data_IF_822513790248
#
_entry.id   IF_822513790248
#
_cell.length_a   1.000
_cell.length_b   1.000
_cell.length_c   1.000
_cell.angle_alpha   90.00
_cell.angle_beta   90.00
_cell.angle_gamma   90.00
#
_symmetry.space_group_name_H-M   'P 1'
#
loop_
_entity.id
_entity.type
_entity.pdbx_description
1 polymer ?
#
# COMPACT_ATOMS: atom_id res chain seq x y z
N UNK A 1 26.94 15.88 -6.07
CA UNK A 1 25.85 14.37 -6.34
C UNK A 1 25.35 14.98 -5.20
N UNK A 2 23.70 14.44 -5.76
CA UNK A 2 22.57 14.44 -4.49
C UNK A 2 22.98 13.34 -3.51
N UNK A 3 23.06 13.57 -2.21
CA UNK A 3 23.44 13.36 -1.29
C UNK A 3 22.66 11.89 -1.17
N UNK A 4 23.31 10.36 -0.68
CA UNK A 4 22.24 9.67 -0.71
C UNK A 4 20.89 9.24 0.81
N UNK A 5 19.41 9.22 0.04
CA UNK A 5 18.86 10.00 0.86
C UNK A 5 18.69 8.77 2.46
N UNK A 6 18.61 9.46 3.77
CA UNK A 6 18.46 8.81 4.70
C UNK A 6 16.93 8.17 5.08
N UNK A 7 16.78 7.22 5.00
CA UNK A 7 15.23 6.59 5.51
C UNK A 7 15.04 6.17 6.98
N UNK A 8 14.40 6.24 7.73
CA UNK A 8 13.94 5.61 9.31
C UNK A 8 12.39 5.14 9.11
N UNK A 9 12.76 3.71 8.72
CA UNK A 9 11.87 3.30 9.04
C UNK A 9 11.21 2.21 10.15
N UNK A 10 9.81 2.92 10.65
CA UNK A 10 9.68 2.39 12.07
C UNK A 10 8.24 1.87 11.68
N UNK A 11 8.45 0.06 12.03
CA UNK A 11 7.97 -0.94 12.09
C UNK A 11 8.12 -1.28 11.23
N UNK A 12 8.43 -2.50 11.20
CA UNK A 12 8.67 -3.64 10.24
C UNK A 12 7.96 -5.23 10.21
N UNK A 13 6.45 -4.78 10.26
CA UNK A 13 6.05 -5.75 9.94
C UNK A 13 5.89 -6.72 8.38
N UNK A 14 4.66 -6.77 7.99
CA UNK A 14 4.40 -7.39 6.33
C UNK A 14 4.54 -6.35 5.43
N UNK A 15 3.68 -5.23 6.00
CA UNK A 15 4.03 -4.23 4.77
C UNK A 15 5.58 -3.43 4.94
N UNK A 16 5.64 -3.20 6.38
CA UNK A 16 7.00 -2.61 6.30
C UNK A 16 8.50 -3.40 6.18
N UNK A 17 7.98 -4.46 5.61
CA UNK A 17 9.09 -5.33 5.35
C UNK A 17 9.36 -5.37 3.70
N UNK A 18 8.27 -5.36 3.43
CA UNK A 18 8.10 -5.59 1.70
C UNK A 18 8.60 -4.27 1.01
N UNK A 19 8.25 -3.15 2.15
CA UNK A 19 9.18 -1.88 1.25
C UNK A 19 10.30 -1.20 1.63
N UNK A 20 10.97 -2.00 2.70
CA UNK A 20 12.16 -2.21 2.50
C UNK A 20 12.52 -3.16 2.38
N UNK A 21 12.22 -4.56 1.54
CA UNK A 21 12.95 -5.36 0.76
C UNK A 21 12.81 -5.23 -0.56
N UNK A 22 11.82 -3.51 -0.82
CA UNK A 22 11.50 -3.51 -2.41
C UNK A 22 13.02 -1.94 -2.06
N UNK A 23 13.63 -1.46 -1.41
CA UNK A 23 14.65 -0.43 -1.34
C UNK A 23 15.90 -0.83 -1.04
N UNK A 24 16.11 -2.63 -0.38
CA UNK A 24 17.25 -2.66 -0.37
C UNK A 24 17.46 -3.68 -1.81
N UNK A 25 16.08 -3.47 -2.75
CA UNK A 25 16.46 -4.20 -3.77
C UNK A 25 16.95 -3.15 -5.34
N UNK A 26 16.99 -1.68 -4.28
CA UNK A 26 17.09 -0.76 -5.75
C UNK A 26 18.59 -0.44 -5.67
N UNK A 27 18.74 0.13 -7.18
CA UNK A 27 20.57 0.08 -7.36
C UNK A 27 21.39 1.06 -6.94
N UNK A 28 20.55 2.06 -6.20
CA UNK A 28 21.06 3.19 -5.57
C UNK A 28 20.56 3.46 -4.09
N UNK A 29 21.06 2.26 -2.95
CA UNK A 29 20.90 1.66 -1.86
C UNK A 29 20.56 2.96 -0.86
N UNK A 30 19.86 3.53 -0.21
CA UNK A 30 19.45 4.33 0.92
C UNK A 30 20.42 4.14 1.72
N UNK A 31 20.67 4.63 2.97
CA UNK A 31 21.32 4.69 4.04
C UNK A 31 19.52 4.40 4.91
N UNK A 32 19.47 3.36 5.70
CA UNK A 32 18.23 2.88 5.99
C UNK A 32 18.58 2.63 7.70
N UNK A 33 17.74 3.08 8.32
CA UNK A 33 17.24 2.62 9.94
C UNK A 33 16.16 1.85 10.25
N UNK A 34 16.37 0.70 10.42
CA UNK A 34 15.06 0.20 10.92
C UNK A 34 14.52 0.26 12.14
N UNK A 35 13.18 0.33 13.08
CA UNK A 35 13.09 0.42 14.47
C UNK A 35 12.26 -0.56 14.10
N UNK A 36 12.23 -1.78 14.98
CA UNK A 36 11.12 -3.37 15.24
C UNK A 36 12.08 -4.27 16.12
N UNK A 37 10.98 -4.44 17.28
CA UNK A 37 10.97 -5.08 18.10
C UNK A 37 11.22 -6.54 17.87
N UNK A 38 11.10 -7.03 16.74
CA UNK A 38 10.98 -8.35 16.73
C UNK A 38 12.05 -8.69 15.17
N UNK A 39 12.20 -7.61 14.81
CA UNK A 39 13.18 -8.04 13.60
C UNK A 39 14.47 -8.18 14.41
N UNK A 40 15.97 -8.17 13.69
CA UNK A 40 17.17 -8.89 13.99
C UNK A 40 18.06 -8.26 12.75
N UNK A 41 19.00 -7.90 12.33
CA UNK A 41 20.19 -8.12 11.29
C UNK A 41 21.01 -6.77 11.21
N UNK A 42 21.92 -6.39 10.83
CA UNK A 42 21.99 -5.11 10.58
C UNK A 42 23.83 -5.20 9.14
N UNK A 43 23.17 -4.92 8.13
CA UNK A 43 24.88 -4.93 7.22
C UNK A 43 24.86 -3.38 7.28
N UNK A 44 25.62 -3.29 6.01
CA UNK A 44 26.94 -1.69 5.61
C UNK A 44 25.56 -0.97 5.17
N UNK A 45 24.06 -1.16 4.74
CA UNK A 45 23.20 -0.28 4.14
C UNK A 45 21.84 -0.37 5.33
N UNK A 46 21.25 -1.30 5.84
CA UNK A 46 20.56 -1.13 7.03
C UNK A 46 21.45 -1.57 8.06
N UNK A 47 20.31 -0.78 9.44
CA UNK A 47 21.06 -1.28 10.24
C UNK A 47 19.42 -1.34 11.40
N UNK A 48 19.03 -2.56 11.50
CA UNK A 48 18.38 -2.92 12.64
C UNK A 48 18.27 -2.28 13.95
N UNK A 49 17.18 -1.66 14.54
CA UNK A 49 17.52 -1.37 16.26
C UNK A 49 15.86 -1.83 16.73
N UNK A 50 15.93 -2.20 17.97
CA UNK A 50 14.65 -2.49 18.97
C UNK A 50 13.94 -1.27 19.21
N UNK A 51 14.43 -0.27 19.62
CA UNK A 51 13.66 0.90 20.01
C UNK A 51 13.98 2.20 19.55
N UNK A 52 13.55 3.27 19.63
CA UNK A 52 13.63 4.30 19.29
C UNK A 52 15.32 4.91 19.76
N UNK A 53 15.39 4.54 21.13
CA UNK A 53 15.97 4.97 21.37
C UNK A 53 17.68 4.98 21.36
N UNK A 54 17.81 4.16 20.42
CA UNK A 54 18.50 2.83 19.52
C UNK A 54 18.87 3.48 18.88
N UNK A 55 18.38 4.62 18.04
CA UNK A 55 18.70 5.07 16.93
C UNK A 55 20.30 5.72 16.86
N UNK A 56 20.75 5.45 16.04
CA UNK A 56 22.30 6.48 16.03
C UNK A 56 21.79 7.82 16.04
N UNK A 57 22.74 7.91 16.98
CA UNK A 57 23.38 9.69 17.38
C UNK A 57 23.51 10.66 15.77
N UNK A 58 24.35 10.18 15.18
CA UNK A 58 24.85 10.74 13.96
C UNK A 58 23.66 10.08 12.62
N UNK A 59 22.99 9.75 12.91
CA UNK A 59 21.69 9.05 11.81
C UNK A 59 21.07 10.99 11.98
N UNK A 60 20.38 11.20 10.47
CA UNK A 60 19.38 12.12 10.26
C UNK A 60 19.01 11.36 9.58
N UNK A 61 16.80 11.67 9.42
CA UNK A 61 16.16 10.96 8.33
C UNK A 61 16.19 11.87 7.58
N UNK A 62 16.12 11.97 6.11
CA UNK A 62 14.93 13.03 5.64
C UNK A 62 13.85 12.35 4.98
N UNK A 63 13.49 11.10 5.25
CA UNK A 63 12.18 10.41 5.51
C UNK A 63 12.14 10.04 6.63
N UNK A 64 10.71 10.17 7.56
CA UNK A 64 10.63 8.93 8.24
C UNK A 64 8.90 7.98 7.79
N UNK A 65 9.31 6.46 7.85
CA UNK A 65 8.21 5.80 6.81
C UNK A 65 7.50 5.38 7.94
N UNK A 66 6.14 5.63 8.38
CA UNK A 66 5.56 4.79 9.76
C UNK A 66 4.76 3.70 9.35
N UNK A 67 5.08 2.65 9.75
CA UNK A 67 4.64 1.56 9.40
C UNK A 67 4.01 0.65 10.32
N UNK A 68 3.38 1.23 11.47
CA UNK A 68 3.04 0.74 12.44
C UNK A 68 1.62 0.36 12.73
N UNK A 69 0.89 0.00 13.83
CA UNK A 69 -0.31 -0.05 13.51
C UNK A 69 -1.01 1.65 13.84
N UNK A 70 -1.60 1.49 13.46
CA UNK A 70 -2.67 3.12 13.81
C UNK A 70 -2.72 3.58 15.24
N UNK A 71 -3.13 2.16 16.02
CA UNK A 71 -3.19 2.93 17.77
C UNK A 71 -2.09 3.04 18.05
N UNK A 72 -0.75 2.71 17.76
CA UNK A 72 0.61 2.93 17.97
C UNK A 72 1.01 4.23 17.38
N UNK A 73 0.33 4.72 16.82
CA UNK A 73 0.83 5.73 16.08
C UNK A 73 1.65 7.00 16.97
N UNK A 74 0.67 7.28 17.85
CA UNK A 74 1.02 8.46 18.65
C UNK A 74 2.46 8.13 19.70
N UNK A 75 2.49 7.13 20.58
CA UNK A 75 3.82 6.60 21.04
C UNK A 75 5.16 6.35 20.45
N UNK A 76 4.32 5.64 18.98
CA UNK A 76 5.97 5.42 18.47
C UNK A 76 6.54 7.33 17.29
N UNK A 77 5.70 8.19 18.08
CA UNK A 77 5.80 9.00 16.89
C UNK A 77 6.70 9.93 18.74
N UNK A 78 6.11 9.99 19.33
CA UNK A 78 6.56 10.52 20.73
C UNK A 78 7.86 9.90 20.80
N UNK A 79 8.48 8.93 21.27
CA UNK A 79 9.98 7.94 21.45
C UNK A 79 10.65 8.43 20.07
N UNK A 80 10.23 8.80 19.20
CA UNK A 80 10.84 9.27 17.84
C UNK A 80 11.57 10.77 18.11
N UNK A 81 10.40 11.43 18.73
CA UNK A 81 10.88 13.11 18.83
C UNK A 81 11.96 13.08 20.62
N UNK A 82 11.54 11.91 21.46
CA UNK A 82 12.98 11.92 22.32
C UNK A 82 13.95 11.46 21.87
N UNK A 83 13.58 10.46 20.75
CA UNK A 83 15.21 10.10 20.44
C UNK A 83 16.32 10.96 19.39
N UNK A 84 15.59 11.64 18.43
CA UNK A 84 15.76 12.10 17.18
C UNK A 84 16.07 13.52 17.75
N UNK A 85 15.31 14.20 18.53
CA UNK A 85 15.10 15.96 19.05
C UNK A 85 14.90 16.57 17.66
N UNK A 86 16.05 17.97 17.38
CA UNK A 86 16.24 18.58 16.87
C UNK A 86 16.16 18.15 15.11
N UNK A 87 17.07 16.78 15.22
CA UNK A 87 16.99 16.07 13.43
C UNK A 87 15.56 15.45 12.90
N UNK A 88 14.81 15.76 14.31
CA UNK A 88 13.30 15.01 13.45
C UNK A 88 13.11 15.90 12.71
N UNK A 89 13.26 17.23 12.78
CA UNK A 89 12.33 18.56 12.17
C UNK A 89 13.14 18.73 10.55
N UNK A 90 14.00 17.94 10.23
CA UNK A 90 14.84 17.59 9.02
C UNK A 90 13.77 16.97 8.23
N UNK A 91 13.23 16.25 8.64
CA UNK A 91 12.40 14.90 7.72
C UNK A 91 11.24 15.32 7.66
N UNK A 92 10.82 14.87 6.34
CA UNK A 92 8.93 14.62 6.15
C UNK A 92 8.55 12.87 6.55
N UNK A 93 7.49 12.56 7.66
CA UNK A 93 7.03 11.59 7.39
C UNK A 93 6.10 11.23 6.79
N UNK A 94 6.37 10.14 6.14
CA UNK A 94 5.34 9.26 5.32
C UNK A 94 4.61 7.98 5.76
N UNK A 95 3.58 8.00 6.17
CA UNK A 95 2.58 7.10 6.59
C UNK A 95 1.97 6.07 5.90
N UNK A 96 1.95 4.89 6.20
CA UNK A 96 1.35 4.01 4.89
C UNK A 96 0.75 3.66 6.04
N UNK A 97 -0.42 4.24 7.05
CA UNK A 97 -1.32 3.71 7.92
C UNK A 97 -2.65 3.81 7.36
N UNK A 98 -3.31 3.03 7.29
CA UNK A 98 -5.21 3.56 7.19
C UNK A 98 -5.50 4.29 8.63
N UNK A 99 -6.80 5.10 8.21
CA UNK A 99 -7.41 5.40 9.36
C UNK A 99 -6.75 6.92 10.28
N UNK A 100 -5.60 6.95 10.21
CA UNK A 100 -4.33 8.27 10.17
C UNK A 100 -4.80 9.46 9.43
N UNK A 101 -4.94 10.40 10.00
CA UNK A 101 -5.42 11.67 8.99
C UNK A 101 -3.68 12.61 9.10
N UNK A 102 -3.16 13.67 8.43
CA UNK A 102 -2.63 14.35 7.89
C UNK A 102 -2.23 15.26 9.54
N UNK A 103 -3.31 16.07 9.81
CA UNK A 103 -3.62 16.41 10.89
C UNK A 103 -3.28 15.94 12.37
N UNK A 104 -3.95 14.50 12.48
CA UNK A 104 -3.60 13.98 13.57
C UNK A 104 -2.14 13.25 13.71
N UNK A 105 -1.85 13.40 12.84
CA UNK A 105 -0.06 13.07 12.54
C UNK A 105 0.84 14.14 13.27
N UNK A 106 0.55 15.46 12.25
CA UNK A 106 1.12 16.66 12.54
C UNK A 106 1.09 16.93 13.49
N UNK A 107 -0.27 17.09 14.37
CA UNK A 107 -0.57 17.10 15.60
C UNK A 107 0.06 16.37 16.60
N UNK A 108 0.56 15.02 16.46
CA UNK A 108 1.41 13.84 17.54
C UNK A 108 2.53 14.50 16.91
N UNK A 109 3.25 14.83 15.98
CA UNK A 109 4.72 15.00 15.91
C UNK A 109 5.24 16.45 16.57
N UNK A 110 4.10 17.88 16.59
CA UNK A 110 4.17 19.12 17.51
C UNK A 110 4.30 18.84 18.80
N UNK A 111 3.26 17.84 19.64
CA UNK A 111 3.06 17.73 20.83
C UNK A 111 4.75 16.97 20.74
N UNK A 112 5.36 16.37 20.12
CA UNK A 112 6.82 15.50 20.14
C UNK A 112 8.15 16.59 20.28
N UNK A 113 7.63 18.10 19.53
CA UNK A 113 8.56 18.89 19.54
C UNK A 113 9.12 19.43 18.17
N UNK A 114 8.17 18.54 16.73
CA UNK A 114 8.56 18.88 15.67
C UNK A 114 7.57 18.89 14.87
N UNK A 115 8.08 20.00 14.35
CA UNK A 115 6.83 20.38 13.07
C UNK A 115 7.27 20.04 11.83
N UNK A 116 6.83 18.73 11.01
CA UNK A 116 7.29 18.24 9.96
C UNK A 116 6.33 17.81 9.09
N UNK A 117 6.42 17.81 7.46
CA UNK A 117 5.59 17.51 6.61
C UNK A 117 5.00 16.13 6.79
N UNK A 118 3.87 16.04 6.25
CA UNK A 118 3.24 14.65 6.50
C UNK A 118 2.88 14.39 4.80
N UNK A 119 2.88 13.07 4.71
CA UNK A 119 2.32 12.42 3.33
C UNK A 119 1.86 10.90 3.82
N UNK A 120 1.14 10.54 3.15
CA UNK A 120 0.43 9.57 3.77
C UNK A 120 -0.03 8.33 1.75
N UNK A 121 0.18 7.18 2.27
CA UNK A 121 0.40 6.19 0.98
C UNK A 121 -1.23 5.00 1.87
N UNK A 122 -1.32 4.86 0.55
CA UNK A 122 -2.22 3.03 1.15
C UNK A 122 -1.82 2.18 0.22
N UNK A 123 -0.65 1.97 0.51
CA UNK A 123 0.06 0.49 -0.55
C UNK A 123 -0.72 -0.18 -0.22
N UNK A 124 -0.95 -1.63 -1.27
CA UNK A 124 -1.37 -2.97 -1.06
C UNK A 124 -0.57 -4.27 -0.39
N UNK A 125 -1.44 -5.47 -0.16
CA UNK A 125 -0.61 -6.45 0.28
C UNK A 125 0.23 -6.86 -1.02
N UNK A 126 0.14 -6.96 -2.39
CA UNK A 126 0.91 -6.84 -3.40
C UNK A 126 2.42 -6.48 -3.21
N UNK A 127 1.88 -5.59 -2.94
CA UNK A 127 3.61 -4.45 -2.72
C UNK A 127 5.05 -5.98 -2.35
N UNK A 128 4.70 -6.49 -1.15
CA UNK A 128 5.69 -7.73 -1.09
C UNK A 128 6.39 -8.55 -2.09
N UNK A 129 5.50 -8.58 -3.21
CA UNK A 129 5.90 -8.80 -4.71
C UNK A 129 6.36 -8.17 -5.94
N UNK A 130 6.64 -7.11 -5.31
CA UNK A 130 6.87 -6.01 -6.25
C UNK A 130 5.41 -5.57 -6.91
N UNK A 131 4.14 -5.87 -7.06
CA UNK A 131 3.57 -5.68 -7.93
C UNK A 131 2.26 -5.28 -6.85
N UNK A 132 2.70 -3.86 -6.12
CA UNK A 132 1.70 -3.37 -5.42
C UNK A 132 0.93 -2.31 -6.12
N UNK A 133 0.10 -1.19 -5.66
CA UNK A 133 -0.39 -0.33 -5.83
C UNK A 133 -0.90 0.65 -4.87
N UNK A 134 -0.17 2.03 -4.72
CA UNK A 134 -0.29 2.93 -3.78
C UNK A 134 -0.86 3.78 -4.12
N UNK A 135 -2.30 4.49 -3.50
CA UNK A 135 -2.43 5.68 -3.71
C UNK A 135 -1.26 6.74 -2.80
N UNK A 136 -1.53 7.87 -2.96
CA UNK A 136 -0.23 8.88 -2.90
C UNK A 136 -0.84 10.18 -2.47
N UNK A 137 -1.18 10.81 -1.01
CA UNK A 137 -1.22 12.40 -1.10
C UNK A 137 -0.06 12.82 -0.17
N UNK A 138 0.03 14.10 -0.88
CA UNK A 138 1.60 14.83 -0.26
C UNK A 138 0.73 16.12 0.63
N UNK A 139 0.86 16.33 2.02
CA UNK A 139 0.12 17.87 1.94
C UNK A 139 0.95 18.94 1.55
N UNK A 140 0.47 19.75 1.69
CA UNK A 140 0.93 21.14 1.10
C UNK A 140 2.23 21.75 1.58
N UNK A 141 2.61 21.12 2.60
CA UNK A 141 3.87 21.52 3.51
C UNK A 141 4.85 20.58 3.03
N UNK A 142 4.93 19.47 2.36
CA UNK A 142 5.74 19.13 2.17
C UNK A 142 6.47 19.61 0.79
N UNK A 143 7.75 19.41 0.70
CA UNK A 143 8.24 19.90 -0.38
C UNK A 143 8.47 18.84 -2.04
N UNK A 144 8.75 19.53 -3.23
CA UNK A 144 8.81 18.35 -4.11
C UNK A 144 10.09 17.63 -3.87
N UNK A 145 10.94 17.85 -3.58
CA UNK A 145 12.19 16.54 -3.32
C UNK A 145 11.46 15.41 -2.14
N UNK A 146 10.57 15.86 -0.70
CA UNK A 146 10.50 15.40 -0.15
C UNK A 146 9.51 14.35 -0.80
N UNK A 147 8.27 15.21 -1.96
CA UNK A 147 7.18 14.46 -2.31
C UNK A 147 7.52 13.25 -3.25
N UNK A 148 9.08 13.64 -4.54
CA UNK A 148 9.47 12.68 -5.55
C UNK A 148 10.39 11.65 -4.49
N UNK A 149 10.97 11.82 -3.54
CA UNK A 149 11.49 10.81 -2.39
C UNK A 149 10.68 9.86 -2.35
N UNK A 150 9.42 10.56 -1.37
CA UNK A 150 8.13 9.52 -1.00
C UNK A 150 7.62 8.39 -2.35
N UNK A 151 7.54 9.27 -3.55
CA UNK A 151 6.79 8.59 -4.30
C UNK A 151 7.79 7.20 -4.70
N UNK A 152 8.99 7.59 -5.24
CA UNK A 152 9.93 6.73 -5.27
C UNK A 152 10.34 5.31 -4.29
N UNK A 153 10.16 5.90 -3.16
CA UNK A 153 10.34 4.66 -2.08
C UNK A 153 8.55 4.29 -2.55
N UNK A 154 7.55 4.28 -2.66
CA UNK A 154 6.71 3.26 -2.56
C UNK A 154 6.45 2.92 -4.66
N UNK A 155 6.98 3.82 -5.18
CA UNK A 155 7.39 2.83 -6.83
C UNK A 155 8.09 1.68 -6.69
N UNK A 156 9.01 1.93 -5.60
CA UNK A 156 10.27 0.49 -5.33
C UNK A 156 9.53 -1.29 -4.75
N UNK A 157 7.88 -1.31 -4.94
CA UNK A 157 7.36 -1.92 -4.03
C UNK A 157 5.58 -2.17 -5.45
N UNK A 158 5.98 -1.59 -6.35
CA UNK A 158 4.69 -1.33 -6.93
C UNK A 158 4.55 0.26 -7.78
N UNK A 159 3.37 0.41 -8.42
CA UNK A 159 2.71 1.59 -9.08
C UNK A 159 2.19 2.69 -7.86
N UNK A 160 2.25 3.88 -8.53
CA UNK A 160 1.61 4.82 -7.24
C UNK A 160 1.08 5.92 -8.27
N UNK A 161 -0.12 6.03 -7.26
CA UNK A 161 -1.05 6.95 -7.99
C UNK A 161 -1.17 8.29 -6.80
N UNK A 162 -1.16 9.62 -6.89
CA UNK A 162 -1.03 10.56 -6.80
C UNK A 162 -2.75 10.61 -6.36
N UNK A 163 -3.36 11.24 -5.49
CA UNK A 163 -4.72 11.93 -5.42
C UNK A 163 -4.48 13.69 -4.70
N UNK A 164 -5.08 14.22 -5.15
CA UNK A 164 -4.95 15.87 -4.92
C UNK A 164 -5.58 16.07 -3.36
N UNK A 165 -6.70 15.46 -2.87
CA UNK A 165 -6.97 15.34 -2.10
C UNK A 165 -6.67 14.19 -0.70
N UNK A 166 -6.97 14.96 0.47
CA UNK A 166 -6.02 13.59 1.44
C UNK A 166 -7.83 12.61 1.51
N UNK A 167 -9.04 13.22 1.70
CA UNK A 167 -9.92 12.07 1.75
C UNK A 167 -10.22 11.13 0.67
N UNK A 168 -9.79 11.47 -0.71
CA UNK A 168 -9.70 10.36 -1.57
C UNK A 168 -8.98 9.48 -1.77
N UNK A 169 -7.83 9.05 -0.43
CA UNK A 169 -7.27 8.27 0.14
C UNK A 169 -8.48 6.91 0.81
N UNK A 170 -9.71 7.54 1.47
CA UNK A 170 -10.65 6.73 1.61
C UNK A 170 -11.10 5.51 0.45
N UNK A 171 -11.04 6.40 -0.58
CA UNK A 171 -11.83 5.53 -1.80
C UNK A 171 -11.03 5.15 -2.33
N UNK A 172 -9.42 5.18 -2.36
CA UNK A 172 -8.19 4.07 -2.55
C UNK A 172 -7.90 3.13 -1.82
N UNK A 173 -8.45 3.64 -0.77
CA UNK A 173 -8.49 2.18 0.45
C UNK A 173 -9.24 1.27 0.18
N UNK A 174 -10.24 1.79 -0.20
CA UNK A 174 -11.62 1.16 -0.68
C UNK A 174 -11.10 -0.02 -1.95
N UNK A 175 -10.71 0.28 -3.18
CA UNK A 175 -10.37 0.16 -4.34
C UNK A 175 -9.05 -0.94 -4.13
N UNK A 176 -8.11 -0.05 -3.88
CA UNK A 176 -6.88 -1.15 -4.07
C UNK A 176 -6.12 -1.32 -2.50
N UNK A 177 -6.26 -1.26 -1.74
CA UNK A 177 -6.12 -1.64 -0.26
C UNK A 177 -6.53 -2.54 -0.23
N UNK A 178 -8.19 -2.74 -0.16
CA UNK A 178 -8.61 -3.55 0.24
C UNK A 178 -8.67 -4.82 -0.90
N UNK A 179 -8.88 -4.29 -2.21
CA UNK A 179 -8.71 -4.75 -3.56
C UNK A 179 -8.49 -6.36 -3.55
N UNK A 180 -7.24 -6.66 -3.03
CA UNK A 180 -7.01 -8.10 -3.09
C UNK A 180 -7.66 -8.98 -2.73
N UNK A 181 -8.31 -8.81 -1.26
CA UNK A 181 -9.15 -9.61 -0.82
C UNK A 181 -10.51 -10.26 -1.94
N UNK A 182 -10.90 -8.98 -2.87
CA UNK A 182 -12.12 -8.67 -3.58
C UNK A 182 -11.48 -10.14 -4.67
N UNK A 183 -10.40 -9.78 -4.61
CA UNK A 183 -9.64 -10.76 -6.17
C UNK A 183 -9.15 -12.21 -5.65
N UNK A 184 -8.99 -12.45 -4.34
CA UNK A 184 -8.86 -13.64 -3.89
C UNK A 184 -10.26 -14.33 -3.66
N UNK A 185 -11.69 -13.41 -3.07
CA UNK A 185 -12.60 -14.32 -2.66
C UNK A 185 -13.38 -14.36 -4.60
N UNK A 186 -12.50 -13.66 -5.58
CA UNK A 186 -13.15 -14.70 -6.92
C UNK A 186 -12.53 -15.61 -7.30
N UNK A 187 -11.40 -15.61 -6.65
CA UNK A 187 -10.74 -17.09 -6.98
C UNK A 187 -11.48 -17.93 -6.40
N UNK A 188 -11.61 -17.92 -4.91
CA UNK A 188 -12.52 -19.32 -3.93
C UNK A 188 -13.59 -19.09 -4.57
N UNK A 189 -14.57 -18.07 -5.34
CA UNK A 189 -15.74 -18.34 -5.63
C UNK A 189 -15.74 -19.66 -7.01
N UNK A 190 -14.48 -19.16 -7.92
CA UNK A 190 -14.51 -19.77 -9.12
C UNK A 190 -13.75 -21.14 -9.15
N UNK A 191 -13.12 -21.49 -8.12
CA UNK A 191 -12.48 -22.58 -7.69
C UNK A 191 -13.90 -23.81 -6.97
N UNK A 192 -14.55 -23.38 -6.25
CA UNK A 192 -15.72 -23.63 -6.26
C UNK A 192 -16.63 -24.25 -6.72
N UNK A 193 -16.73 -23.28 -7.87
CA UNK A 193 -18.26 -23.66 -8.77
C UNK A 193 -17.48 -24.46 -9.83
N UNK A 194 -16.00 -24.78 -10.04
CA UNK A 194 -15.86 -25.43 -11.15
C UNK A 194 -15.82 -26.81 -10.32
N UNK A 195 -15.28 -27.07 -9.06
CA UNK A 195 -15.23 -28.22 -8.43
C UNK A 195 -17.00 -28.78 -8.25
N UNK A 196 -17.98 -27.48 -8.04
CA UNK A 196 -19.69 -28.30 -8.66
C UNK A 196 -20.00 -28.56 -9.51
N UNK A 197 -19.10 -27.81 -10.86
CA UNK A 197 -19.05 -28.80 -12.24
C UNK A 197 -17.99 -30.34 -12.37
N UNK A 198 -17.40 -30.57 -11.76
CA UNK A 198 -16.94 -32.06 -11.56
C UNK A 198 -15.62 -32.20 -11.59
N UNK A 199 -14.80 -31.22 -12.18
CA UNK A 199 -13.73 -30.85 -11.90
C UNK A 199 -13.13 -31.11 -10.51
N UNK A 200 -11.64 -31.67 -10.20
CA UNK A 200 -10.81 -32.08 -9.19
C UNK A 200 -10.45 -30.91 -8.77
N UNK A 201 -10.51 -30.43 -7.04
CA UNK A 201 -10.33 -29.19 -6.67
C UNK A 201 -9.05 -28.75 -7.02
N UNK A 202 -7.96 -29.70 -7.52
CA UNK A 202 -6.45 -29.44 -7.62
C UNK A 202 -6.64 -28.42 -8.90
N UNK A 203 -7.54 -29.26 -10.36
CA UNK A 203 -8.06 -28.68 -11.47
C UNK A 203 -8.53 -27.18 -11.00
N UNK A 204 -10.00 -27.11 -11.15
CA UNK A 204 -10.37 -25.99 -10.15
C UNK A 204 -9.73 -24.72 -10.07
N UNK A 205 -8.66 -25.28 -8.84
CA UNK A 205 -7.33 -24.27 -8.23
C UNK A 205 -6.59 -23.57 -9.27
N UNK A 206 -6.29 -24.56 -10.06
CA UNK A 206 -4.91 -24.16 -11.07
C UNK A 206 -6.14 -23.29 -12.28
N UNK A 207 -6.91 -23.64 -12.79
CA UNK A 207 -7.50 -23.14 -13.33
C UNK A 207 -7.91 -21.72 -13.59
N UNK A 208 -8.57 -21.30 -11.96
CA UNK A 208 -9.08 -20.39 -11.73
C UNK A 208 -8.27 -19.06 -11.21
N UNK A 209 -6.82 -19.55 -10.64
CA UNK A 209 -5.82 -18.80 -10.41
C UNK A 209 -4.92 -18.24 -11.68
N UNK A 210 -5.05 -19.37 -12.17
CA UNK A 210 -4.02 -19.16 -13.90
C UNK A 210 -4.89 -18.12 -14.67
N UNK A 211 -6.55 -18.19 -14.66
CA UNK A 211 -7.16 -17.09 -15.16
C UNK A 211 -7.13 -15.74 -14.77
N UNK A 212 -7.09 -15.38 -13.33
CA UNK A 212 -7.28 -13.95 -12.66
C UNK A 212 -5.82 -13.79 -12.94
N UNK A 213 -4.82 -14.86 -12.84
CA UNK A 213 -3.63 -14.23 -13.43
C UNK A 213 -3.46 -13.39 -15.04
N UNK A 214 -3.61 -14.48 -15.65
CA UNK A 214 -3.63 -14.19 -16.80
C UNK A 214 -4.42 -12.47 -17.21
N UNK A 215 -5.72 -12.55 -17.02
CA UNK A 215 -6.71 -11.37 -17.08
C UNK A 215 -5.86 -10.10 -16.64
N UNK A 216 -5.79 -10.72 -15.59
CA UNK A 216 -4.56 -9.43 -14.65
C UNK A 216 -3.41 -8.97 -15.19
N UNK A 217 -2.30 -9.97 -15.88
CA UNK A 217 -1.55 -9.16 -16.83
C UNK A 217 -1.67 -8.16 -18.26
N UNK A 218 -3.47 -9.03 -18.80
CA UNK A 218 -3.48 -8.20 -20.09
C UNK A 218 -4.04 -7.10 -19.56
N UNK A 219 -4.79 -6.88 -18.23
CA UNK A 219 -5.30 -5.78 -18.15
C UNK A 219 -3.75 -4.46 -18.03
N UNK A 220 -2.96 -4.94 -17.49
CA UNK A 220 -1.35 -4.52 -16.96
C UNK A 220 -0.38 -3.71 -18.14
N UNK A 221 -0.54 -5.32 -19.13
CA UNK A 221 -0.04 -4.82 -20.85
C UNK A 221 -0.32 -4.54 -21.71
N UNK A 222 -1.52 -4.59 -22.00
CA UNK A 222 -2.45 -4.18 -23.11
C UNK A 222 -2.64 -2.73 -23.04
N UNK A 223 -2.17 -2.16 -23.73
CA UNK A 223 -3.23 -0.70 -23.97
C UNK A 223 -4.75 -0.72 -23.97
N UNK A 224 -5.10 -1.85 -24.01
CA UNK A 224 -7.27 -1.89 -24.69
C UNK A 224 -7.83 -1.59 -22.86
N UNK A 225 -8.98 -0.58 -22.63
CA UNK A 225 -9.54 -0.82 -21.39
C UNK A 225 -9.95 -2.30 -21.32
N UNK A 226 -10.61 -2.41 -19.83
CA UNK A 226 -11.23 -3.48 -19.11
C UNK A 226 -12.60 -3.82 -20.24
N UNK A 227 -13.37 -2.79 -20.44
CA UNK A 227 -14.71 -3.26 -21.47
C UNK A 227 -14.25 -4.31 -22.90
N UNK A 228 -13.05 -3.60 -23.33
CA UNK A 228 -12.92 -4.04 -24.88
C UNK A 228 -12.08 -5.26 -24.79
N UNK A 229 -11.14 -5.45 -23.37
CA UNK A 229 -10.54 -6.99 -23.46
C UNK A 229 -11.77 -8.35 -23.17
N UNK A 230 -12.37 -7.85 -22.31
CA UNK A 230 -14.16 -8.38 -22.25
C UNK A 230 -14.59 -8.81 -23.39
N UNK A 231 -15.21 -7.48 -24.35
CA UNK A 231 -16.01 -8.29 -25.48
C UNK A 231 -15.13 -9.14 -26.61
N UNK A 232 -13.38 -8.58 -26.53
CA UNK A 232 -12.65 -9.48 -27.29
C UNK A 232 -12.99 -10.98 -26.89
N UNK A 233 -12.95 -11.33 -25.66
CA UNK A 233 -13.35 -12.76 -25.63
C UNK A 233 -14.77 -13.30 -25.57
N UNK A 234 -15.63 -12.33 -25.83
CA UNK A 234 -17.12 -13.00 -25.60
C UNK A 234 -17.71 -12.65 -27.47
N UNK A 235 -17.76 -14.14 -27.33
CA UNK A 235 -18.51 -14.51 -29.45
C UNK A 235 -20.24 -14.32 -28.77
N UNK A 236 -20.80 -14.00 -30.01
CA UNK A 236 -22.10 -14.29 -29.88
C UNK A 236 -22.68 -15.35 -29.77
N UNK A 237 -23.54 -15.63 -28.61
CA UNK A 237 -23.95 -16.66 -28.17
C UNK A 237 -23.35 -17.87 -27.57
N UNK A 238 -22.45 -17.62 -27.59
CA UNK A 238 -21.49 -18.40 -26.85
C UNK A 238 -21.02 -18.11 -24.92
N UNK A 239 -20.66 -19.62 -24.59
CA UNK A 239 -20.34 -19.58 -23.37
C UNK A 239 -20.24 -18.17 -22.38
N UNK A 240 -19.31 -17.50 -22.51
CA UNK A 240 -19.01 -16.47 -22.10
C UNK A 240 -20.03 -15.63 -22.31
N UNK A 241 -20.62 -15.20 -23.10
CA UNK A 241 -21.98 -14.43 -23.67
C UNK A 241 -23.24 -14.87 -22.56
N UNK A 242 -23.74 -16.01 -22.26
CA UNK A 242 -24.12 -16.78 -21.51
C UNK A 242 -24.11 -16.45 -19.70
N UNK A 243 -22.66 -16.55 -19.69
CA UNK A 243 -22.06 -16.23 -18.30
C UNK A 243 -22.51 -14.86 -17.75
N UNK A 244 -21.96 -13.88 -18.99
CA UNK A 244 -22.19 -12.52 -18.13
C UNK A 244 -23.20 -12.07 -18.78
N UNK A 245 -24.12 -12.36 -19.27
CA UNK A 245 -26.05 -12.18 -19.19
C UNK A 245 -26.65 -12.08 -17.45
N UNK A 246 -25.83 -13.29 -16.61
CA UNK A 246 -26.00 -13.49 -15.50
C UNK A 246 -25.15 -12.05 -14.43
N UNK A 247 -23.99 -12.40 -14.94
CA UNK A 247 -22.76 -11.53 -13.77
C UNK A 247 -23.15 -10.13 -14.23
N UNK A 248 -23.75 -9.79 -15.11
CA UNK A 248 -23.70 -7.93 -15.38
C UNK A 248 -25.29 -7.77 -15.14
N UNK A 249 -26.29 -8.70 -15.10
CA UNK A 249 -27.57 -8.12 -14.59
C UNK A 249 -27.77 -7.14 -13.06
N UNK A 250 -28.73 -5.99 -13.36
CA UNK A 250 -28.20 -5.06 -12.57
C UNK A 250 -28.12 -5.26 -10.77
N UNK A 251 -28.66 -6.05 -10.77
CA UNK A 251 -28.62 -6.38 -9.34
C UNK A 251 -27.60 -7.84 -9.02
N UNK A 252 -26.74 -7.91 -9.94
CA UNK A 252 -25.29 -8.73 -9.76
C UNK A 252 -24.39 -8.04 -9.38
N UNK A 253 -23.33 -8.09 -10.19
CA UNK A 253 -21.72 -7.68 -9.96
C UNK A 253 -21.99 -6.32 -10.08
N UNK A 254 -22.38 -5.15 -10.68
CA UNK A 254 -22.70 -3.66 -10.60
C UNK A 254 -23.26 -3.04 -9.78
N UNK A 255 -24.36 -3.97 -9.10
CA UNK A 255 -24.81 -3.51 -7.79
C UNK A 255 -23.87 -3.84 -6.52
N UNK A 256 -23.13 -4.99 -6.59
CA UNK A 256 -23.08 -6.01 -5.59
C UNK A 256 -21.09 -5.24 -5.25
N UNK A 257 -21.03 -4.64 -6.62
CA UNK A 257 -19.50 -4.08 -6.23
C UNK A 257 -19.68 -3.00 -5.73
N UNK A 258 -20.63 -2.23 -6.15
CA UNK A 258 -20.71 -0.49 -6.04
C UNK A 258 -21.08 -0.53 -4.21
N UNK A 259 -21.80 -1.60 -3.80
CA UNK A 259 -22.29 -1.74 -2.55
C UNK A 259 -20.74 -1.96 -1.07
N UNK A 260 -20.09 -3.09 -2.09
CA UNK A 260 -19.04 -3.25 -1.30
C UNK A 260 -17.74 -2.29 -1.18
N UNK A 261 -17.46 -1.76 -2.76
CA UNK A 261 -16.76 -0.22 -2.36
C UNK A 261 -17.35 0.74 -1.56
N UNK A 262 -18.94 1.07 -1.62
CA UNK A 262 -19.28 2.26 -0.60
C UNK A 262 -19.38 1.91 0.84
N UNK A 263 -19.49 0.09 1.48
CA UNK A 263 -19.51 -0.19 2.39
C UNK A 263 -17.82 0.26 2.89
N UNK A 264 -16.71 -0.44 2.07
CA UNK A 264 -15.12 -0.18 2.88
C UNK A 264 -15.00 1.39 2.59
N UNK A 265 -15.14 2.37 1.74
CA UNK A 265 -15.32 3.48 1.73
C UNK A 265 -15.54 3.76 3.21
N UNK A 266 -16.74 3.88 3.40
CA UNK A 266 -17.53 4.51 4.53
C UNK A 266 -16.96 3.82 5.54
N UNK A 267 -16.39 2.18 6.00
CA UNK A 267 -15.46 2.17 6.86
C UNK A 267 -14.54 2.89 7.32
N UNK A 268 -13.75 3.18 6.34
CA UNK A 268 -12.60 4.00 5.99
C UNK A 268 -12.18 5.07 6.53
N UNK A 269 -13.12 5.54 6.31
CA UNK A 269 -13.84 7.31 6.71
C UNK A 269 -14.18 7.31 8.45
N UNK A 270 -15.13 6.31 9.07
CA UNK A 270 -14.90 6.28 10.21
C UNK A 270 -14.09 5.64 11.14
N UNK A 271 -12.53 4.84 10.38
CA UNK A 271 -11.38 4.71 10.67
C UNK A 271 -10.25 6.05 11.18
N UNK A 272 -10.78 6.94 10.00
CA UNK A 272 -9.95 7.94 9.72
C UNK A 272 -10.31 9.09 11.12
N UNK A 273 -9.50 9.20 12.17
CA UNK A 273 -9.23 9.41 12.98
C UNK A 273 -8.21 10.69 13.60
#
# INVERSE_FOLDING_TARGET
MPSTPSILLVGCGKLGGALLDGWLASPTPSRIVVVDRHRSGSDETCSVVRAASEIPSTFTPDIIVLAVKPATAEDAISALGDSLGTRMKKAALLSVMAGRTCSALSDAASKSGATIPILRAMPNTPSAIGAGISGFYASPQASEEQTSLCHELLFAVGDVVRVDREEDLSAVTALSGSGPAYVFLLAELLEKAGEAHGLSQTTARRLARGTIYGAGRMLDDMPDDAADLRKAVTSPNGTTAAALNVLMAPDAWPSNISKAIDAATKRADELAG
#
